data_IF_274014475112
#
_entry.id   IF_274014475112
#
_cell.length_a   1.000
_cell.length_b   1.000
_cell.length_c   1.000
_cell.angle_alpha   90.00
_cell.angle_beta   90.00
_cell.angle_gamma   90.00
#
_symmetry.space_group_name_H-M   'P 1'
#
loop_
_entity.id
_entity.type
_entity.pdbx_description
1 polymer ?
#
# COMPACT_ATOMS: atom_id res chain seq x y z
N UNK A 1 -6.30 24.40 -1.87
CA UNK A 1 -6.08 25.79 -2.73
C UNK A 1 -4.80 26.04 -2.66
N UNK A 2 -3.88 25.46 -2.19
CA UNK A 2 -2.13 26.15 -2.16
C UNK A 2 -2.31 27.48 -1.30
N UNK A 3 -2.95 28.09 -0.89
CA UNK A 3 -3.28 29.80 -0.65
C UNK A 3 -1.97 29.90 0.14
N UNK A 4 -0.70 29.44 0.89
CA UNK A 4 0.15 29.81 1.99
C UNK A 4 1.38 28.75 1.34
N UNK A 5 1.97 29.26 0.88
CA UNK A 5 3.63 28.49 1.59
C UNK A 5 4.22 28.92 3.07
N UNK A 6 4.12 27.81 3.89
CA UNK A 6 4.53 28.03 4.78
C UNK A 6 6.17 27.66 5.78
N UNK A 7 7.06 28.18 5.94
CA UNK A 7 8.17 27.34 6.78
C UNK A 7 8.07 26.43 7.58
N UNK A 8 7.26 25.56 7.67
CA UNK A 8 7.23 24.83 8.44
C UNK A 8 7.42 23.64 8.32
N UNK A 9 8.16 22.94 9.74
CA UNK A 9 8.97 21.36 9.57
C UNK A 9 7.90 20.89 9.99
N UNK A 10 7.43 19.83 8.91
CA UNK A 10 6.69 18.78 9.47
C UNK A 10 7.65 17.28 9.59
N UNK A 11 6.90 16.70 10.55
CA UNK A 11 7.53 15.47 11.00
C UNK A 11 6.32 14.65 10.80
N UNK A 12 6.97 13.22 10.25
CA UNK A 12 6.60 12.20 9.80
C UNK A 12 6.10 11.00 11.16
N UNK A 13 5.34 10.24 11.32
CA UNK A 13 5.07 9.68 12.67
C UNK A 13 6.13 8.60 13.03
N UNK A 14 7.05 8.21 11.83
CA UNK A 14 7.76 7.42 11.53
C UNK A 14 9.36 8.17 12.60
N UNK A 15 9.00 9.30 12.07
CA UNK A 15 10.79 10.10 12.55
C UNK A 15 10.32 10.10 14.33
N UNK A 16 9.55 10.11 14.73
CA UNK A 16 9.16 10.29 16.35
C UNK A 16 9.83 9.39 16.71
N UNK A 17 11.07 9.90 17.57
CA UNK A 17 11.63 9.48 18.88
C UNK A 17 11.94 10.16 20.26
N UNK A 18 12.29 9.01 20.92
CA UNK A 18 12.25 9.25 22.85
C UNK A 18 13.24 10.40 22.58
N UNK A 19 14.22 10.93 22.09
CA UNK A 19 15.10 11.71 22.14
C UNK A 19 14.52 13.37 21.95
N UNK A 20 13.35 13.42 21.34
CA UNK A 20 12.55 14.35 20.27
C UNK A 20 11.96 14.91 21.83
N UNK A 21 11.80 14.41 22.86
CA UNK A 21 10.98 14.71 24.12
C UNK A 21 11.14 16.08 24.70
N UNK A 22 10.19 16.32 24.70
CA UNK A 22 10.01 18.10 24.75
C UNK A 22 10.07 18.92 23.88
N UNK A 23 10.19 18.59 22.52
CA UNK A 23 10.34 19.27 21.11
C UNK A 23 8.84 19.66 20.99
N UNK A 24 8.45 20.57 20.25
CA UNK A 24 7.45 20.88 19.32
C UNK A 24 7.74 20.14 18.06
N UNK A 25 6.58 19.25 17.51
CA UNK A 25 6.77 19.02 16.67
C UNK A 25 4.96 19.30 15.44
N UNK A 26 5.03 19.04 14.17
CA UNK A 26 3.97 19.56 13.49
C UNK A 26 3.87 18.30 12.29
N UNK A 27 2.45 17.97 13.02
CA UNK A 27 2.17 16.68 12.23
C UNK A 27 0.99 16.52 11.63
N UNK A 28 0.61 15.71 10.40
CA UNK A 28 -0.81 15.60 9.55
C UNK A 28 -0.65 14.20 9.94
N UNK A 29 -2.23 13.83 10.24
CA UNK A 29 -2.10 12.05 10.50
C UNK A 29 -3.57 11.83 10.41
N UNK A 30 -4.01 10.41 9.98
CA UNK A 30 -5.39 10.30 9.70
C UNK A 30 -5.75 10.17 11.23
N UNK A 31 -7.06 9.94 11.82
CA UNK A 31 -7.62 9.58 13.37
C UNK A 31 -8.19 8.31 13.29
N UNK A 32 -7.66 7.64 13.67
CA UNK A 32 -7.72 5.92 13.70
C UNK A 32 -8.67 6.10 14.78
N UNK A 33 -8.54 6.32 15.76
CA UNK A 33 -9.68 5.79 16.67
C UNK A 33 -9.30 7.63 17.31
N UNK A 34 -10.43 7.05 18.81
CA UNK A 34 -10.47 8.42 20.11
C UNK A 34 -11.15 7.27 20.98
N UNK A 35 -10.33 7.68 21.76
CA UNK A 35 -10.52 7.35 23.46
C UNK A 35 -11.05 8.70 25.00
N UNK A 36 -12.51 8.95 24.58
CA UNK A 36 -12.81 9.67 25.68
C UNK A 36 -12.24 9.38 27.26
N UNK A 37 -11.84 9.98 27.92
CA UNK A 37 -11.68 9.66 29.72
C UNK A 37 -12.03 10.56 30.17
N UNK A 38 -12.21 11.67 30.00
CA UNK A 38 -13.83 12.82 31.04
C UNK A 38 -13.89 13.57 29.86
N UNK A 39 -14.21 14.58 30.28
CA UNK A 39 -14.81 16.35 29.77
C UNK A 39 -13.58 16.82 29.95
N UNK A 40 -11.81 16.10 30.16
CA UNK A 40 -10.71 17.17 30.52
C UNK A 40 -9.63 16.46 29.62
N UNK A 41 -10.11 15.35 29.58
CA UNK A 41 -9.39 14.64 28.44
C UNK A 41 -9.96 13.28 27.67
N UNK A 42 -8.84 13.60 26.56
CA UNK A 42 -9.29 12.23 25.24
C UNK A 42 -8.21 11.76 25.07
N UNK A 43 -7.56 10.46 24.22
CA UNK A 43 -6.32 10.02 23.64
C UNK A 43 -7.31 9.46 22.07
N UNK A 44 -6.23 10.05 21.42
CA UNK A 44 -6.11 9.92 20.05
C UNK A 44 -5.57 8.94 19.71
N UNK A 45 -5.44 7.96 18.72
CA UNK A 45 -4.75 7.19 17.70
C UNK A 45 -4.37 7.84 16.48
N UNK A 46 -3.54 8.28 16.41
CA UNK A 46 -3.50 8.81 14.42
C UNK A 46 -2.50 8.18 14.04
N UNK A 47 -2.70 7.72 12.65
CA UNK A 47 -1.98 7.12 12.06
C UNK A 47 -1.79 7.50 10.79
N UNK A 48 -0.55 7.80 9.96
CA UNK A 48 0.31 7.88 8.97
C UNK A 48 0.66 6.45 8.01
N UNK A 49 -0.12 6.39 7.18
CA UNK A 49 0.27 4.77 6.50
C UNK A 49 0.04 3.65 7.31
N UNK A 50 1.07 3.00 7.62
CA UNK A 50 1.29 1.61 8.67
C UNK A 50 1.67 2.19 9.82
N UNK A 51 2.04 3.56 10.32
CA UNK A 51 2.63 3.83 11.46
C UNK A 51 1.56 4.74 12.27
N UNK A 52 1.29 4.34 13.51
CA UNK A 52 0.38 4.92 14.88
C UNK A 52 1.04 5.05 15.59
N UNK A 53 0.86 6.32 16.08
CA UNK A 53 1.71 7.28 17.81
C UNK A 53 0.32 7.77 18.44
N UNK A 54 0.24 7.65 19.87
CA UNK A 54 -0.46 8.35 20.41
C UNK A 54 -0.41 9.59 20.66
N UNK A 55 -1.72 10.31 21.03
CA UNK A 55 -1.89 11.93 20.39
C UNK A 55 -2.55 12.17 22.25
N UNK A 56 -2.19 12.68 23.35
CA UNK A 56 -3.07 13.27 24.47
C UNK A 56 -3.50 14.66 23.95
N UNK A 57 -4.90 14.97 24.09
CA UNK A 57 -5.58 16.25 24.27
C UNK A 57 -6.26 16.29 25.73
N UNK A 58 -5.29 17.04 26.58
CA UNK A 58 -5.65 17.15 27.76
C UNK A 58 -5.74 18.78 27.98
N UNK A 59 -6.66 18.97 29.03
CA UNK A 59 -6.66 20.62 29.48
C UNK A 59 -5.86 20.94 30.01
N UNK A 60 -5.69 22.07 29.48
CA UNK A 60 -4.05 22.85 29.84
C UNK A 60 -4.44 24.34 29.92
N UNK A 61 -4.40 25.00 31.37
CA UNK A 61 -4.30 26.36 31.12
C UNK A 61 -3.52 27.55 30.43
N UNK A 62 -4.85 27.90 29.75
CA UNK A 62 -4.32 28.85 28.60
C UNK A 62 -4.13 28.32 27.01
N UNK A 63 -3.70 27.09 27.18
CA UNK A 63 -3.80 26.21 25.88
C UNK A 63 -4.58 25.43 25.20
N UNK A 64 -4.91 24.76 26.10
CA UNK A 64 -6.58 23.35 25.81
C UNK A 64 -7.40 23.72 26.77
N UNK A 65 -8.90 24.29 26.03
CA UNK A 65 -10.00 23.97 26.70
C UNK A 65 -10.77 22.62 27.06
N UNK A 66 -11.63 22.95 27.51
CA UNK A 66 -12.43 21.75 27.49
C UNK A 66 -13.15 20.96 25.92
N UNK A 67 -13.45 22.84 25.48
CA UNK A 67 -14.46 22.81 24.33
C UNK A 67 -13.56 21.94 23.11
N UNK A 68 -11.85 22.26 23.37
CA UNK A 68 -10.99 21.32 22.23
C UNK A 68 -11.20 19.96 22.48
N UNK A 69 -11.05 19.66 23.83
CA UNK A 69 -11.08 17.97 24.32
C UNK A 69 -12.71 17.78 23.47
N UNK A 70 -13.98 18.19 23.59
CA UNK A 70 -14.86 17.82 23.39
C UNK A 70 -14.88 17.67 21.64
N UNK A 71 -14.29 18.64 21.04
CA UNK A 71 -14.14 18.72 19.43
C UNK A 71 -13.09 17.59 19.06
N UNK A 72 -12.22 17.11 19.86
CA UNK A 72 -10.90 16.31 19.26
C UNK A 72 -11.67 15.00 19.22
N UNK A 73 -12.82 14.72 20.74
CA UNK A 73 -13.65 13.64 20.48
C UNK A 73 -14.41 13.42 19.47
N UNK A 74 -15.56 14.25 18.78
CA UNK A 74 -16.13 14.98 17.60
C UNK A 74 -16.01 14.34 16.25
N UNK A 75 -14.12 14.24 16.41
CA UNK A 75 -13.46 14.15 14.59
C UNK A 75 -14.12 12.93 14.59
N UNK A 76 -14.66 13.08 13.54
CA UNK A 76 -15.12 11.63 12.37
C UNK A 76 -13.51 11.00 12.44
N UNK A 77 -13.85 9.23 12.69
CA UNK A 77 -12.36 8.56 12.36
C UNK A 77 -12.50 8.44 10.83
N UNK A 78 -10.95 8.43 10.37
CA UNK A 78 -10.21 8.30 8.98
C UNK A 78 -10.43 10.48 8.50
N UNK A 79 -10.58 10.82 9.29
CA UNK A 79 -10.90 12.46 9.05
C UNK A 79 -9.51 12.64 9.07
N UNK A 80 -8.49 13.75 8.12
CA UNK A 80 -7.16 13.62 8.28
C UNK A 80 -7.12 15.01 8.75
N UNK A 81 -6.15 15.26 10.42
CA UNK A 81 -6.12 16.11 11.28
C UNK A 81 -4.67 16.90 11.05
N UNK A 82 -4.23 18.06 11.05
CA UNK A 82 -3.20 18.67 11.71
C UNK A 82 -2.41 19.17 13.20
N UNK A 83 -1.90 18.75 13.90
CA UNK A 83 -1.24 18.79 14.64
C UNK A 83 -0.22 19.73 15.00
N UNK A 84 -0.42 20.46 16.08
CA UNK A 84 1.00 20.97 16.75
C UNK A 84 1.06 20.47 17.93
N UNK A 85 2.12 19.72 18.72
CA UNK A 85 2.46 18.56 19.54
C UNK A 85 3.49 19.02 20.18
N UNK A 86 3.52 18.51 21.52
CA UNK A 86 4.89 18.13 22.36
C UNK A 86 5.20 16.87 22.22
N UNK A 87 6.38 16.27 21.73
CA UNK A 87 6.54 15.16 22.11
C UNK A 87 6.91 14.98 23.49
N UNK A 88 6.06 13.87 23.95
CA UNK A 88 6.96 13.17 25.58
C UNK A 88 6.98 11.42 25.65
N UNK A 89 7.61 11.26 26.68
CA UNK A 89 7.31 9.67 26.74
C UNK A 89 6.41 9.12 27.45
N UNK A 90 5.80 8.17 26.84
CA UNK A 90 5.06 7.60 27.88
C UNK A 90 5.32 7.09 29.19
N UNK A 91 4.48 6.73 30.16
CA UNK A 91 5.07 5.60 31.50
C UNK A 91 5.20 4.19 31.10
N UNK A 92 4.10 3.78 30.80
CA UNK A 92 4.39 2.51 30.30
C UNK A 92 4.18 2.58 28.76
N UNK A 93 5.17 1.79 27.97
CA UNK A 93 4.71 1.93 26.44
C UNK A 93 3.47 1.61 25.84
N UNK A 94 3.18 2.44 24.71
CA UNK A 94 1.56 2.50 24.21
C UNK A 94 1.22 0.87 23.15
N UNK A 95 0.94 0.02 23.91
CA UNK A 95 1.23 -1.32 23.14
C UNK A 95 0.12 -1.29 21.90
N UNK A 96 -1.00 -0.59 21.98
CA UNK A 96 -1.63 -0.14 20.61
C UNK A 96 -1.54 0.90 19.51
N UNK A 97 -0.17 1.00 20.01
CA UNK A 97 0.61 1.51 18.72
C UNK A 97 1.83 1.51 17.88
N UNK A 98 2.08 1.33 16.99
CA UNK A 98 3.77 1.30 16.43
C UNK A 98 5.05 1.56 16.89
N UNK A 99 4.20 2.95 17.22
CA UNK A 99 5.46 3.93 18.26
C UNK A 99 5.16 3.98 19.32
N UNK A 100 5.33 3.01 20.32
CA UNK A 100 4.63 2.81 21.19
C UNK A 100 5.72 3.48 22.84
N UNK A 101 6.58 4.46 22.53
CA UNK A 101 7.66 4.40 23.50
C UNK A 101 7.48 6.35 23.05
N UNK A 102 6.62 6.82 22.50
CA UNK A 102 6.64 8.21 22.18
C UNK A 102 5.16 8.40 22.06
N UNK A 103 4.75 9.34 23.36
CA UNK A 103 3.39 10.11 22.87
C UNK A 103 3.31 11.86 22.72
N UNK A 104 2.33 12.20 22.10
CA UNK A 104 2.26 13.89 21.52
C UNK A 104 1.36 14.24 22.43
N UNK A 105 1.60 15.30 23.50
CA UNK A 105 0.89 16.07 23.85
C UNK A 105 0.32 17.04 22.86
N UNK A 106 -0.89 16.81 22.46
CA UNK A 106 -1.40 18.12 21.36
C UNK A 106 -1.95 19.53 22.43
N UNK A 107 -1.20 20.21 21.52
CA UNK A 107 -1.12 21.88 21.61
C UNK A 107 -2.42 22.60 21.31
N UNK A 108 -2.46 22.31 19.56
CA UNK A 108 -3.20 22.24 18.08
C UNK A 108 -3.68 21.22 17.66
N UNK A 109 -4.96 21.85 17.30
CA UNK A 109 -5.53 20.57 16.26
C UNK A 109 -6.43 20.86 15.05
N UNK A 110 -6.33 20.67 14.13
CA UNK A 110 -7.24 21.78 13.07
C UNK A 110 -7.69 20.22 12.16
N UNK A 111 -8.97 20.04 11.83
CA UNK A 111 -9.17 19.27 10.84
C UNK A 111 -9.38 19.87 9.64
N UNK A 112 -8.03 18.95 8.59
CA UNK A 112 -7.90 19.26 7.57
C UNK A 112 -8.51 18.87 6.60
N UNK A 113 -8.91 17.51 6.27
CA UNK A 113 -10.00 17.19 5.49
C UNK A 113 -10.78 15.99 6.35
N UNK A 114 -11.99 16.65 6.72
CA UNK A 114 -13.23 15.77 7.09
C UNK A 114 -14.21 14.71 6.83
N UNK A 115 -14.38 13.24 7.06
CA UNK A 115 -15.17 12.54 6.31
C UNK A 115 -16.04 12.93 6.88
N UNK A 116 -17.64 12.90 6.01
CA UNK A 116 -18.71 13.80 5.71
C UNK A 116 -19.72 12.72 5.86
N UNK A 117 -19.00 11.52 5.23
CA UNK A 117 -20.26 10.44 4.69
C UNK A 117 -19.36 8.96 6.03
N UNK A 118 -20.49 8.29 6.98
CA UNK A 118 -20.41 7.26 7.26
C UNK A 118 -19.12 5.91 6.37
N UNK A 119 -18.06 5.39 6.84
CA UNK A 119 -17.83 4.73 6.17
C UNK A 119 -18.74 3.23 6.17
N UNK A 120 -18.06 2.75 4.76
CA UNK A 120 -19.00 1.40 4.78
C UNK A 120 -18.70 0.24 5.76
N UNK A 121 -17.40 0.37 6.14
CA UNK A 121 -17.08 -0.79 7.59
C UNK A 121 -16.09 -0.11 8.11
N UNK A 122 -15.34 -0.12 9.17
CA UNK A 122 -13.96 0.21 10.12
C UNK A 122 -12.81 -0.62 9.52
N UNK A 123 -11.72 0.72 10.16
CA UNK A 123 -10.39 -0.11 9.33
C UNK A 123 -10.27 -1.17 10.55
N UNK A 124 -11.09 -1.58 11.77
CA UNK A 124 -10.73 -2.57 12.63
C UNK A 124 -11.15 -3.38 12.18
N UNK A 125 -12.74 -3.52 12.05
CA UNK A 125 -13.37 -5.10 11.49
C UNK A 125 -12.33 -5.41 9.77
N UNK A 126 -12.00 -4.43 8.98
CA UNK A 126 -11.38 -4.69 7.98
C UNK A 126 -9.51 -5.52 8.43
N UNK A 127 -9.24 -4.66 9.19
CA UNK A 127 -7.85 -5.92 9.58
C UNK A 127 -7.71 -6.74 10.76
N UNK A 128 -8.96 -7.33 11.33
CA UNK A 128 -9.58 -9.03 11.92
C UNK A 128 -8.59 -9.71 11.33
N UNK A 129 -7.52 -10.66 11.62
CA UNK A 129 -7.33 -11.82 11.13
C UNK A 129 -8.14 -13.13 11.15
N UNK A 130 -7.82 -14.30 10.31
CA UNK A 130 -8.34 -15.24 10.67
C UNK A 130 -8.70 -16.08 12.29
N UNK A 131 -7.17 -15.64 12.87
CA UNK A 131 -7.20 -16.08 14.12
C UNK A 131 -7.98 -15.49 15.47
N UNK A 132 -8.18 -14.32 14.48
CA UNK A 132 -8.88 -13.20 15.89
C UNK A 132 -10.40 -13.90 14.98
N UNK A 133 -11.02 -13.72 14.21
CA UNK A 133 -12.51 -15.33 14.07
C UNK A 133 -12.35 -15.79 14.63
N UNK A 134 -11.05 -16.70 15.08
CA UNK A 134 -11.56 -18.10 15.83
C UNK A 134 -11.61 -17.97 17.72
N UNK A 135 -10.98 -16.70 17.40
CA UNK A 135 -10.79 -16.66 19.63
C UNK A 135 -11.97 -15.36 19.65
N UNK A 136 -12.52 -14.83 18.83
CA UNK A 136 -14.30 -14.18 19.23
C UNK A 136 -14.66 -14.19 17.62
N UNK A 137 -15.80 -14.79 17.77
CA UNK A 137 -16.43 -15.23 16.79
C UNK A 137 -17.74 -14.32 16.51
N UNK A 138 -17.73 -13.11 17.50
CA UNK A 138 -18.92 -12.39 17.48
C UNK A 138 -18.23 -10.69 16.84
N UNK A 139 -16.85 -10.92 16.55
CA UNK A 139 -16.58 -9.78 15.37
C UNK A 139 -16.55 -9.79 14.34
N UNK A 140 -17.35 -8.44 13.35
CA UNK A 140 -17.56 -8.40 12.56
C UNK A 140 -16.68 -8.21 11.03
N UNK A 141 -17.12 -9.63 10.14
CA UNK A 141 -16.71 -9.78 9.30
C UNK A 141 -16.90 -9.13 7.64
N UNK A 142 -16.13 -7.90 7.71
CA UNK A 142 -16.17 -7.22 6.66
C UNK A 142 -15.91 -8.49 5.25
N UNK A 143 -16.96 -8.93 4.08
CA UNK A 143 -16.68 -9.95 3.41
C UNK A 143 -15.91 -9.59 1.87
N UNK A 144 -14.96 -10.20 1.35
CA UNK A 144 -14.27 -9.74 -0.11
C UNK A 144 -15.00 -9.06 -1.15
N UNK A 145 -16.10 -8.94 -1.41
CA UNK A 145 -16.86 -8.24 -2.12
C UNK A 145 -16.86 -6.64 -1.74
N UNK A 146 -17.36 -6.84 -0.48
CA UNK A 146 -17.89 -5.64 0.10
C UNK A 146 -16.48 -4.82 0.20
N UNK A 147 -15.04 -5.37 0.71
CA UNK A 147 -13.69 -4.38 0.57
C UNK A 147 -13.72 -4.30 -0.72
N UNK A 148 -13.27 -4.89 -1.66
CA UNK A 148 -13.62 -4.73 -3.49
C UNK A 148 -13.82 -3.69 -3.35
N UNK A 149 -15.73 -3.29 -3.20
CA UNK A 149 -16.17 -2.51 -3.56
C UNK A 149 -16.16 -1.32 -3.09
N UNK A 150 -15.26 -1.14 -1.85
CA UNK A 150 -14.81 -0.06 -1.12
C UNK A 150 -13.40 -0.28 -1.18
N UNK A 151 -12.65 0.00 -2.03
CA UNK A 151 -11.24 -0.57 -2.22
C UNK A 151 -10.45 0.52 -1.36
N UNK A 152 -10.66 1.65 -1.85
CA UNK A 152 -10.16 2.86 -1.45
C UNK A 152 -9.78 3.48 0.25
N UNK A 153 -10.87 2.42 0.89
CA UNK A 153 -10.55 2.07 2.27
C UNK A 153 -10.28 1.58 3.14
N UNK A 154 -9.97 0.04 2.44
CA UNK A 154 -9.55 -1.18 2.57
C UNK A 154 -8.05 -1.13 1.84
N UNK A 155 -7.75 -0.29 1.39
CA UNK A 155 -6.35 0.15 0.87
C UNK A 155 -5.20 0.70 1.92
N UNK A 156 -6.26 1.37 3.26
CA UNK A 156 -5.64 1.83 4.37
C UNK A 156 -5.27 1.15 5.32
N UNK A 157 -5.65 -0.39 5.18
CA UNK A 157 -5.48 -1.23 6.25
C UNK A 157 -3.75 -1.91 5.90
N UNK A 158 -3.35 -2.34 7.33
CA UNK A 158 -1.83 -2.13 7.56
C UNK A 158 -1.00 -3.39 6.47
N UNK A 159 -1.90 -3.80 6.49
CA UNK A 159 -1.87 -5.24 5.63
C UNK A 159 -2.00 -5.33 4.05
N UNK A 160 -2.80 -4.51 3.88
CA UNK A 160 -3.09 -3.87 2.57
C UNK A 160 -1.60 -3.51 1.89
N UNK A 161 -1.32 -2.35 2.56
CA UNK A 161 -0.23 -1.66 2.46
C UNK A 161 1.24 -2.53 2.35
N UNK A 162 1.05 -3.29 3.44
CA UNK A 162 2.71 -3.78 3.18
C UNK A 162 2.06 -4.93 1.89
N UNK A 163 1.14 -5.18 2.03
CA UNK A 163 1.09 -6.22 0.89
C UNK A 163 1.53 -5.54 -0.80
N UNK A 164 1.14 -4.09 -0.74
CA UNK A 164 1.36 -3.68 -1.94
C UNK A 164 3.09 -3.16 -2.41
N UNK A 165 2.96 -2.83 -0.81
CA UNK A 165 4.69 -2.34 -0.76
C UNK A 165 5.81 -3.57 -1.39
N UNK A 166 5.01 -4.71 -1.06
CA UNK A 166 5.87 -6.30 -0.85
C UNK A 166 5.63 -6.26 -2.49
N UNK A 167 4.43 -6.22 -3.42
CA UNK A 167 4.13 -6.32 -4.51
C UNK A 167 5.21 -5.52 -5.69
N UNK A 168 5.09 -4.25 -5.25
CA UNK A 168 6.33 -3.16 -5.64
C UNK A 168 7.74 -3.56 -5.76
N UNK A 169 8.05 -4.46 -4.20
CA UNK A 169 9.04 -4.39 -4.31
C UNK A 169 9.55 -6.07 -5.50
N UNK A 170 8.73 -6.76 -5.22
CA UNK A 170 8.84 -7.93 -6.56
C UNK A 170 8.91 -7.18 -7.53
N UNK A 171 8.34 -6.58 -8.21
CA UNK A 171 8.23 -5.65 -9.92
C UNK A 171 9.85 -5.07 -9.63
N UNK A 172 10.28 -4.13 -8.81
CA UNK A 172 11.94 -3.75 -8.23
C UNK A 172 12.59 -4.80 -8.20
N UNK A 173 13.16 -5.37 -7.51
CA UNK A 173 13.89 -6.49 -7.74
C UNK A 173 14.04 -7.57 -9.23
N UNK A 174 12.90 -7.38 -10.27
CA UNK A 174 13.04 -8.45 -11.00
C UNK A 174 13.86 -7.34 -12.28
N UNK A 175 13.61 -6.19 -12.26
CA UNK A 175 14.19 -5.14 -12.78
C UNK A 175 15.38 -4.98 -12.37
N UNK A 176 16.04 -5.09 -10.86
CA UNK A 176 17.12 -4.26 -10.83
C UNK A 176 17.86 -5.99 -11.18
N UNK A 177 17.70 -6.91 -11.05
CA UNK A 177 18.75 -8.31 -11.80
C UNK A 177 18.64 -8.50 -12.70
N UNK A 178 17.14 -8.31 -14.10
CA UNK A 178 17.44 -8.16 -14.83
C UNK A 178 18.19 -7.25 -16.16
N UNK A 179 18.52 -6.25 -15.09
CA UNK A 179 19.36 -4.89 -15.89
C UNK A 179 20.82 -5.09 -15.28
N UNK A 180 20.97 -5.84 -14.25
CA UNK A 180 22.44 -6.42 -13.71
C UNK A 180 23.10 -7.55 -15.06
N UNK A 181 21.86 -8.37 -15.53
CA UNK A 181 22.22 -9.12 -16.45
C UNK A 181 23.14 -8.94 -17.69
N UNK A 182 22.50 -7.21 -18.09
CA UNK A 182 21.96 -6.78 -19.65
C UNK A 182 21.07 -6.65 -20.10
N UNK A 183 19.96 -6.86 -19.59
CA UNK A 183 18.38 -6.94 -20.22
C UNK A 183 17.93 -5.60 -20.42
N UNK A 184 17.71 -5.51 -21.36
CA UNK A 184 16.66 -4.18 -22.14
C UNK A 184 15.08 -4.02 -21.95
N UNK A 185 14.72 -3.57 -21.23
CA UNK A 185 13.31 -3.31 -20.20
C UNK A 185 12.70 -2.71 -21.84
N UNK A 186 11.37 -3.51 -22.53
CA UNK A 186 10.86 -3.02 -23.76
C UNK A 186 9.21 -2.52 -23.11
N UNK A 187 9.02 -1.94 -24.24
CA UNK A 187 7.24 -1.61 -23.95
C UNK A 187 6.33 -2.24 -25.61
N UNK A 188 5.43 -3.03 -25.30
CA UNK A 188 5.13 -3.42 -26.43
C UNK A 188 3.54 -2.98 -26.51
N UNK A 189 2.92 -3.20 -27.45
CA UNK A 189 1.58 -2.83 -27.58
C UNK A 189 0.82 -4.13 -27.60
N UNK A 190 -0.66 -3.72 -26.48
CA UNK A 190 -1.60 -4.52 -25.73
C UNK A 190 -2.50 -4.43 -26.79
N UNK A 191 -2.87 -3.78 -28.23
CA UNK A 191 -4.11 -3.41 -29.08
C UNK A 191 -3.20 -4.19 -30.16
N UNK A 192 -3.60 -5.52 -30.45
CA UNK A 192 -3.24 -6.70 -31.39
C UNK A 192 -4.50 -6.49 -32.58
N UNK A 193 -4.18 -6.67 -33.91
CA UNK A 193 -4.49 -6.98 -35.33
C UNK A 193 -5.41 -7.77 -35.16
N UNK A 194 -5.21 -9.07 -35.03
CA UNK A 194 -5.32 -10.57 -34.79
C UNK A 194 -5.35 -11.27 -33.91
N UNK A 195 -6.00 -12.31 -32.96
CA UNK A 195 -5.95 -12.93 -31.53
C UNK A 195 -4.44 -13.65 -31.93
N UNK A 196 -3.49 -13.08 -30.94
CA UNK A 196 -1.85 -13.95 -30.48
C UNK A 196 -2.20 -15.51 -30.56
N UNK A 197 -3.19 -16.22 -30.04
CA UNK A 197 -2.92 -17.59 -29.67
C UNK A 197 -3.82 -18.05 -30.28
N UNK A 198 -3.76 -19.08 -31.64
CA UNK A 198 -4.94 -19.70 -31.76
C UNK A 198 -5.78 -20.66 -30.60
N UNK A 199 -7.08 -20.63 -30.54
CA UNK A 199 -7.96 -21.57 -29.44
C UNK A 199 -8.16 -21.20 -28.18
N UNK A 200 -7.76 -20.21 -27.77
CA UNK A 200 -8.13 -19.34 -26.66
C UNK A 200 -9.24 -18.49 -26.62
N UNK A 201 -10.14 -17.71 -25.57
CA UNK A 201 -11.00 -16.50 -25.83
C UNK A 201 -10.55 -15.52 -25.88
N UNK A 202 -10.31 -14.05 -26.27
CA UNK A 202 -9.45 -12.55 -26.43
C UNK A 202 -10.84 -11.88 -26.52
N UNK A 203 -10.32 -10.74 -25.48
CA UNK A 203 -11.10 -9.82 -25.61
C UNK A 203 -11.54 -8.77 -27.12
N UNK A 204 -11.98 -8.80 -27.61
CA UNK A 204 -12.28 -7.75 -28.83
C UNK A 204 -12.97 -6.29 -28.22
N UNK A 205 -12.30 -5.28 -28.72
CA UNK A 205 -12.44 -3.74 -29.10
C UNK A 205 -12.40 -3.79 -30.36
N UNK A 206 -13.56 -2.14 -30.06
CA UNK A 206 -13.75 -1.39 -31.19
C UNK A 206 -12.70 -0.42 -31.56
N UNK A 207 -12.06 -0.99 -32.60
CA UNK A 207 -11.14 -0.09 -33.38
C UNK A 207 -11.06 0.66 -34.71
N UNK A 208 -11.63 1.56 -33.96
CA UNK A 208 -12.18 3.20 -35.17
C UNK A 208 -13.85 2.11 -36.23
N UNK A 209 -13.25 1.69 -37.46
CA UNK A 209 -14.60 1.07 -38.12
C UNK A 209 -13.92 -0.43 -37.95
N UNK A 210 -13.15 -0.92 -37.50
CA UNK A 210 -12.33 -2.16 -37.48
C UNK A 210 -12.85 -2.69 -35.96
N UNK A 211 -12.00 -4.13 -36.04
CA UNK A 211 -11.93 -4.31 -34.66
C UNK A 211 -10.75 -4.89 -34.22
N UNK A 212 -10.35 -4.35 -33.31
CA UNK A 212 -8.63 -5.22 -32.41
C UNK A 212 -8.89 -6.12 -31.32
N UNK A 213 -8.19 -6.89 -31.06
CA UNK A 213 -7.80 -8.01 -29.62
C UNK A 213 -6.71 -7.06 -28.61
N UNK A 214 -7.29 -7.51 -27.46
CA UNK A 214 -6.25 -7.43 -26.55
C UNK A 214 -5.27 -8.78 -26.31
N UNK A 215 -3.82 -8.06 -25.92
CA UNK A 215 -3.00 -9.14 -26.56
C UNK A 215 -2.93 -10.45 -24.84
N UNK A 216 -3.05 -11.54 -25.04
CA UNK A 216 -2.94 -12.44 -23.62
C UNK A 216 -1.71 -12.52 -23.35
N UNK A 217 -0.85 -12.18 -24.23
CA UNK A 217 0.63 -12.28 -23.29
C UNK A 217 1.38 -11.55 -24.21
N UNK A 218 2.45 -10.96 -23.90
CA UNK A 218 3.27 -10.33 -24.71
C UNK A 218 4.65 -11.04 -25.77
N UNK A 219 4.27 -12.40 -25.96
CA UNK A 219 5.50 -13.26 -26.35
C UNK A 219 5.54 -13.14 -27.41
N UNK A 220 5.03 -12.93 -28.85
CA UNK A 220 5.03 -12.47 -29.65
C UNK A 220 5.90 -11.63 -30.08
N UNK A 221 6.17 -10.39 -29.34
CA UNK A 221 6.72 -9.28 -29.31
C UNK A 221 7.99 -9.07 -28.73
N UNK A 222 8.05 -10.51 -27.53
CA UNK A 222 9.35 -10.30 -27.42
C UNK A 222 10.57 -11.39 -28.27
N UNK A 223 9.67 -12.04 -28.15
CA UNK A 223 10.53 -13.07 -29.82
C UNK A 223 10.79 -12.00 -30.94
N UNK A 224 10.09 -11.04 -31.24
CA UNK A 224 10.24 -10.41 -33.07
C UNK A 224 11.51 -9.31 -31.92
N UNK A 225 11.85 -9.15 -30.83
CA UNK A 225 12.60 -8.30 -30.14
C UNK A 225 14.01 -8.82 -30.48
N UNK A 226 14.16 -10.31 -29.75
CA UNK A 226 15.17 -11.26 -30.30
C UNK A 226 15.26 -11.13 -31.30
N UNK A 227 14.67 -11.82 -32.15
CA UNK A 227 14.87 -11.55 -33.66
C UNK A 227 15.33 -10.51 -34.72
N UNK A 228 14.92 -9.18 -33.57
CA UNK A 228 15.81 -8.19 -34.07
C UNK A 228 17.09 -7.72 -33.19
N UNK A 229 17.76 -8.72 -32.64
CA UNK A 229 19.58 -8.32 -32.12
C UNK A 229 18.90 -7.48 -30.85
N UNK A 230 17.99 -7.58 -30.11
CA UNK A 230 17.95 -6.70 -28.75
C UNK A 230 18.63 -7.87 -28.05
N UNK A 231 19.11 -9.16 -27.99
CA UNK A 231 19.45 -10.13 -27.11
C UNK A 231 19.14 -10.74 -25.99
N UNK A 232 18.73 -10.02 -24.57
CA UNK A 232 17.86 -10.15 -23.87
C UNK A 232 17.15 -8.52 -23.59
N UNK A 233 16.06 -9.21 -23.28
CA UNK A 233 14.65 -8.32 -22.90
C UNK A 233 13.54 -8.68 -22.17
N UNK A 234 13.13 -8.05 -21.78
CA UNK A 234 12.06 -7.99 -20.17
C UNK A 234 11.45 -7.02 -20.16
N UNK A 235 9.83 -7.35 -19.98
CA UNK A 235 8.71 -6.55 -20.12
C UNK A 235 7.92 -6.45 -18.24
N UNK A 236 7.32 -6.13 -17.69
CA UNK A 236 6.77 -5.21 -16.64
C UNK A 236 5.24 -5.30 -17.02
N UNK A 237 3.83 -5.49 -17.52
CA UNK A 237 2.58 -5.18 -18.19
C UNK A 237 1.60 -5.47 -18.17
N UNK A 238 0.87 -5.12 -18.23
CA UNK A 238 -0.82 -5.66 -18.32
C UNK A 238 -0.88 -7.09 -19.64
N UNK A 239 -1.45 -7.94 -18.83
CA UNK A 239 -2.21 -8.88 -19.17
C UNK A 239 -3.50 -9.21 -19.14
N UNK A 240 -4.11 -9.90 -20.15
CA UNK A 240 -5.82 -10.13 -20.46
C UNK A 240 -5.88 -11.61 -20.89
N UNK A 241 -6.62 -11.72 -19.80
CA UNK A 241 -7.44 -13.82 -19.87
C UNK A 241 -8.93 -13.54 -20.14
N UNK A 242 -9.49 -13.82 -21.35
CA UNK A 242 -10.92 -13.77 -21.66
C UNK A 242 -11.74 -15.00 -21.59
N UNK A 243 -10.74 -15.71 -21.10
CA UNK A 243 -11.64 -17.20 -20.36
C UNK A 243 -12.71 -16.78 -19.11
N UNK A 244 -13.98 -17.59 -19.15
CA UNK A 244 -15.03 -17.13 -18.25
C UNK A 244 -14.58 -17.70 -16.80
N UNK A 245 -13.94 -17.59 -16.51
CA UNK A 245 -13.11 -18.40 -14.98
C UNK A 245 -13.43 -17.22 -13.62
N UNK A 246 -14.28 -17.86 -13.09
CA UNK A 246 -14.48 -16.84 -11.70
C UNK A 246 -13.41 -18.07 -10.53
N UNK A 247 -12.32 -17.89 -10.38
CA UNK A 247 -11.83 -18.37 -9.15
C UNK A 247 -11.07 -17.83 -7.98
N UNK A 248 -10.55 -18.04 -7.03
CA UNK A 248 -9.45 -17.36 -6.18
C UNK A 248 -8.40 -17.58 -6.90
N UNK A 249 -8.01 -17.86 -8.11
CA UNK A 249 -6.37 -17.58 -8.64
C UNK A 249 -6.46 -16.99 -9.57
N UNK A 250 -7.75 -16.68 -10.30
CA UNK A 250 -7.38 -15.96 -11.61
C UNK A 250 -8.47 -14.78 -11.45
N UNK A 251 -7.72 -13.97 -12.90
CA UNK A 251 -8.47 -12.79 -13.17
C UNK A 251 -8.19 -12.23 -14.66
N UNK A 252 -8.73 -11.47 -14.85
CA UNK A 252 -9.25 -11.38 -16.24
C UNK A 252 -7.90 -10.28 -17.02
N UNK A 253 -7.48 -9.56 -16.02
CA UNK A 253 -6.59 -8.60 -16.09
C UNK A 253 -5.70 -8.58 -15.28
N UNK A 254 -4.13 -8.88 -15.29
CA UNK A 254 -3.07 -9.15 -14.37
C UNK A 254 -1.86 -8.76 -15.12
N UNK A 255 -0.84 -7.98 -14.25
CA UNK A 255 0.74 -7.79 -14.27
C UNK A 255 1.16 -8.99 -14.59
N UNK A 256 2.13 -8.83 -16.02
CA UNK A 256 2.67 -9.94 -16.15
C UNK A 256 4.07 -9.77 -15.83
N UNK A 257 5.06 -10.50 -15.64
CA UNK A 257 6.51 -10.30 -15.78
C UNK A 257 7.15 -11.06 -16.89
N UNK A 258 7.62 -10.37 -17.72
CA UNK A 258 8.07 -11.65 -18.83
C UNK A 258 9.21 -11.07 -19.17
N UNK A 259 10.03 -12.17 -19.48
CA UNK A 259 11.76 -12.06 -20.46
C UNK A 259 11.83 -13.19 -21.36
N UNK A 260 12.67 -12.30 -22.07
CA UNK A 260 12.80 -13.64 -23.53
C UNK A 260 14.69 -13.45 -23.52
N UNK A 261 15.02 -14.38 -24.02
CA UNK A 261 17.09 -14.42 -24.25
C UNK A 261 17.82 -15.09 -25.07
N UNK A 262 18.09 -14.70 -25.95
CA UNK A 262 18.99 -15.57 -27.25
C UNK A 262 20.12 -16.23 -26.06
N UNK A 263 19.83 -17.56 -26.03
CA UNK A 263 20.90 -18.30 -25.36
C UNK A 263 21.84 -18.94 -26.72
N UNK A 264 22.76 -19.03 -26.38
CA UNK A 264 24.21 -19.81 -27.12
C UNK A 264 23.84 -21.33 -27.43
N UNK A 265 24.16 -22.55 -26.31
CA UNK A 265 24.35 -23.52 -26.65
C UNK A 265 23.31 -24.19 -26.07
N UNK A 266 22.87 -24.29 -24.64
CA UNK A 266 21.88 -24.58 -24.16
C UNK A 266 20.59 -23.75 -23.62
N UNK A 267 19.30 -24.11 -23.49
CA UNK A 267 17.95 -23.40 -22.76
C UNK A 267 18.41 -23.50 -21.30
N UNK A 268 19.62 -24.30 -20.88
CA UNK A 268 19.62 -24.49 -19.63
C UNK A 268 20.21 -22.86 -19.31
N UNK A 269 20.92 -22.07 -20.03
CA UNK A 269 21.42 -20.45 -19.93
C UNK A 269 20.27 -20.15 -19.54
N UNK A 270 19.23 -19.94 -20.03
CA UNK A 270 17.90 -19.73 -19.73
C UNK A 270 16.84 -19.61 -18.32
N UNK A 271 16.81 -21.16 -18.01
CA UNK A 271 16.89 -21.47 -17.40
C UNK A 271 17.66 -21.10 -15.63
N UNK A 272 18.39 -20.85 -15.97
CA UNK A 272 19.42 -20.95 -15.28
C UNK A 272 19.75 -19.41 -14.48
N UNK A 273 19.16 -18.15 -15.75
CA UNK A 273 19.06 -17.07 -15.60
C UNK A 273 17.90 -17.01 -14.59
N UNK A 274 16.95 -17.73 -14.72
CA UNK A 274 15.51 -17.39 -14.42
C UNK A 274 15.20 -17.97 -12.60
N UNK A 275 16.46 -19.15 -12.66
CA UNK A 275 16.19 -19.81 -11.36
C UNK A 275 17.58 -18.93 -10.45
N UNK A 276 17.80 -17.73 -10.90
CA UNK A 276 18.93 -17.33 -10.06
C UNK A 276 18.00 -16.05 -10.07
N UNK A 277 17.44 -15.38 -10.80
CA UNK A 277 16.23 -14.60 -10.51
C UNK A 277 15.44 -14.94 -9.29
N UNK A 278 14.56 -15.81 -8.95
CA UNK A 278 14.02 -15.95 -8.01
C UNK A 278 14.54 -15.88 -6.77
N UNK A 279 15.71 -16.47 -6.76
CA UNK A 279 16.55 -16.61 -5.34
C UNK A 279 16.90 -15.19 -5.55
N UNK A 280 17.65 -14.65 -6.21
CA UNK A 280 17.50 -12.69 -6.14
C UNK A 280 16.58 -11.91 -5.60
N UNK A 281 15.02 -12.33 -6.27
CA UNK A 281 13.75 -11.49 -5.55
C UNK A 281 13.71 -12.13 -3.85
N UNK A 282 13.78 -13.44 -3.65
CA UNK A 282 12.95 -13.91 -2.32
C UNK A 282 14.14 -13.66 -1.26
N UNK A 283 15.75 -14.06 -1.44
CA UNK A 283 16.62 -13.56 -0.35
C UNK A 283 16.40 -11.80 -0.26
N UNK A 284 16.26 -10.94 -1.49
CA UNK A 284 16.48 -9.35 -1.22
C UNK A 284 14.75 -9.22 -0.35
N UNK A 285 14.06 -9.38 -0.91
CA UNK A 285 12.48 -9.59 -0.20
C UNK A 285 12.73 -9.82 1.00
N UNK A 286 13.22 -10.92 1.92
CA UNK A 286 13.56 -11.33 3.47
C UNK A 286 14.12 -10.12 4.13
N UNK A 287 15.30 -9.58 2.99
CA UNK A 287 16.51 -8.81 3.92
C UNK A 287 15.39 -6.91 4.05
N UNK A 288 15.26 -6.31 2.74
CA UNK A 288 14.73 -5.21 2.52
C UNK A 288 13.47 -5.45 2.77
N UNK A 289 12.55 -5.83 2.92
CA UNK A 289 11.07 -5.44 3.67
C UNK A 289 10.84 -6.79 4.33
N UNK A 290 11.66 -7.15 5.46
CA UNK A 290 11.36 -7.53 6.68
C UNK A 290 10.64 -7.30 7.55
N UNK A 291 9.63 -5.92 7.36
CA UNK A 291 8.86 -5.20 8.38
C UNK A 291 7.26 -5.62 7.53
N UNK A 292 7.40 -5.29 6.64
CA UNK A 292 6.20 -5.76 5.93
C UNK A 292 6.09 -6.92 5.55
N UNK A 293 7.15 -7.96 5.18
CA UNK A 293 6.85 -9.49 5.07
C UNK A 293 5.90 -9.84 6.56
N UNK A 294 6.67 -9.49 8.20
CA UNK A 294 5.64 -9.63 8.98
C UNK A 294 4.50 -9.38 9.98
N UNK A 295 4.16 -8.00 8.63
CA UNK A 295 2.91 -7.69 9.37
C UNK A 295 2.02 -8.54 8.12
N UNK A 296 2.10 -9.58 7.15
CA UNK A 296 1.05 -9.90 6.60
C UNK A 296 1.53 -11.64 7.14
#
# INVERSE_FOLDING_TARGET
MSEKETSTKWTALEDLKPEMAGQIVHVQARVQGSRPVSNKMCFLVLRESMVTAQALVCVAEGAVSKQMVKFAISIPTESIVTIVAQVAKPAVPVESCTIGDVELTVQKIFVTSEVKIPLPFSLEDASHSEEDYKRDPTLNKVGLDTRLNNRTVELRTVTNNAIFKIQAAVCQLFREYLIQQGATEIHTPKIISTASEGGSNVFQVTYFKGAAYLAQSPQLYKQACIAADFGKVFEIAPVFRAEDSNTHRHLTEYVGLDLEFAFREHYHEVMNMIGNMFVYIFKNLESRWARELEIV
#
